data_IF_121113605789
#
_entry.id   IF_121113605789
#
_cell.length_a   1.000
_cell.length_b   1.000
_cell.length_c   1.000
_cell.angle_alpha   90.00
_cell.angle_beta   90.00
_cell.angle_gamma   90.00
#
_symmetry.space_group_name_H-M   'P 1'
#
loop_
_entity.id
_entity.type
_entity.pdbx_description
1 polymer ?
#
# COMPACT_ATOMS: atom_id res chain seq x y z
N UNK A 1 -11.39 39.01 7.41
CA UNK A 1 -12.26 38.51 6.22
C UNK A 1 -13.90 38.66 6.98
N UNK A 2 -14.40 38.85 6.03
CA UNK A 2 -16.47 39.12 6.31
C UNK A 2 -17.09 38.60 6.17
N UNK A 3 -18.49 38.41 6.93
CA UNK A 3 -19.03 37.17 6.72
C UNK A 3 -19.88 36.78 5.57
N UNK A 4 -19.69 36.95 4.14
CA UNK A 4 -19.45 36.11 3.00
C UNK A 4 -18.33 35.87 2.53
N UNK A 5 -16.78 36.12 3.05
CA UNK A 5 -15.88 35.05 2.84
C UNK A 5 -16.09 34.05 3.42
N UNK A 6 -16.63 33.65 5.09
CA UNK A 6 -16.80 32.54 5.95
C UNK A 6 -18.11 32.07 5.18
N UNK A 7 -19.01 32.59 4.58
CA UNK A 7 -19.67 31.73 4.30
C UNK A 7 -19.64 30.91 2.86
N UNK A 8 -18.73 30.93 1.93
CA UNK A 8 -18.71 30.97 0.98
C UNK A 8 -17.18 29.38 1.10
N UNK A 9 -16.76 29.40 2.52
CA UNK A 9 -15.76 28.56 3.21
C UNK A 9 -16.45 27.20 3.59
N UNK A 10 -17.59 28.40 4.05
CA UNK A 10 -18.26 26.53 4.82
C UNK A 10 -19.28 25.97 3.95
N UNK A 11 -19.94 26.75 2.65
CA UNK A 11 -20.89 26.10 2.05
C UNK A 11 -19.77 25.36 0.66
N UNK A 12 -18.93 25.99 0.25
CA UNK A 12 -18.09 25.09 -0.57
C UNK A 12 -16.72 24.52 -0.19
N UNK A 13 -16.06 25.43 0.33
CA UNK A 13 -15.00 24.89 0.72
C UNK A 13 -14.52 23.69 1.74
N UNK A 14 -15.67 23.63 2.90
CA UNK A 14 -15.93 22.22 3.54
C UNK A 14 -16.33 20.98 2.86
N UNK A 15 -17.92 21.09 2.00
CA UNK A 15 -17.72 20.23 1.15
C UNK A 15 -16.89 19.95 0.25
N UNK A 16 -16.68 20.75 -0.67
CA UNK A 16 -15.09 20.60 -1.74
C UNK A 16 -14.40 19.75 -1.14
N UNK A 17 -13.81 20.12 0.23
CA UNK A 17 -12.26 19.32 1.01
C UNK A 17 -12.65 17.77 1.31
N UNK A 18 -14.05 18.06 1.48
CA UNK A 18 -14.70 16.63 2.20
C UNK A 18 -14.74 15.51 1.09
N UNK A 19 -15.11 16.02 0.00
CA UNK A 19 -15.02 15.04 -1.62
C UNK A 19 -14.07 14.61 -1.60
N UNK A 20 -13.11 15.88 -1.68
CA UNK A 20 -11.54 15.60 -2.15
C UNK A 20 -11.40 14.29 -1.14
N UNK A 21 -11.20 14.48 0.22
CA UNK A 21 -10.69 13.46 0.89
C UNK A 21 -11.55 11.85 0.88
N UNK A 22 -12.23 12.17 0.02
CA UNK A 22 -13.67 10.69 -0.10
C UNK A 22 -12.93 10.31 -1.49
N UNK A 23 -12.77 11.08 -2.51
CA UNK A 23 -12.57 11.17 -3.58
C UNK A 23 -11.16 10.22 -3.59
N UNK A 24 -9.81 11.19 -2.70
CA UNK A 24 -8.58 10.11 -2.33
C UNK A 24 -8.78 8.66 -1.84
N UNK A 25 -9.84 8.52 -1.05
CA UNK A 25 -9.60 7.31 -0.13
C UNK A 25 -10.01 6.24 -0.94
N UNK A 26 -10.83 6.50 -1.93
CA UNK A 26 -11.70 5.66 -3.10
C UNK A 26 -11.14 4.97 -4.18
N UNK A 27 -10.18 6.26 -4.25
CA UNK A 27 -9.11 6.09 -5.07
C UNK A 27 -7.46 5.09 -4.96
N UNK A 28 -7.28 5.01 -3.53
CA UNK A 28 -6.36 4.10 -2.76
C UNK A 28 -7.24 2.99 -2.63
N UNK A 29 -7.80 3.11 -1.87
CA UNK A 29 -8.93 1.56 -1.74
C UNK A 29 -8.72 0.50 -2.59
N UNK A 30 -9.11 1.44 -3.80
CA UNK A 30 -9.00 0.63 -5.63
C UNK A 30 -7.82 0.45 -6.09
N UNK A 31 -6.95 1.06 -5.76
CA UNK A 31 -5.62 0.46 -6.12
C UNK A 31 -5.18 -0.56 -5.45
N UNK A 32 -5.07 -0.43 -4.35
CA UNK A 32 -4.24 -1.61 -3.36
C UNK A 32 -5.24 -3.04 -2.97
N UNK A 33 -6.25 -3.06 -4.22
CA UNK A 33 -7.10 -3.74 -4.49
C UNK A 33 -6.79 -4.81 -5.86
N UNK A 34 -5.97 -3.96 -7.00
CA UNK A 34 -5.84 -4.00 -7.91
C UNK A 34 -6.93 -3.85 -8.95
N UNK A 35 -8.09 -2.72 -8.50
CA UNK A 35 -8.54 -2.04 -9.70
C UNK A 35 -8.66 -0.79 -9.49
N UNK A 36 -8.94 0.13 -11.00
CA UNK A 36 -8.66 1.18 -11.23
C UNK A 36 -9.53 2.32 -9.95
N UNK A 37 -8.54 2.71 -9.47
CA UNK A 37 -9.28 3.73 -8.22
C UNK A 37 -10.06 4.89 -9.16
N UNK A 38 -10.32 5.01 -10.43
CA UNK A 38 -11.16 6.22 -11.23
C UNK A 38 -12.13 5.42 -11.17
N UNK A 39 -12.44 4.14 -11.70
CA UNK A 39 -13.75 3.39 -11.46
C UNK A 39 -14.78 3.58 -10.10
N UNK A 40 -13.47 3.25 -9.16
CA UNK A 40 -13.95 3.56 -7.67
C UNK A 40 -14.57 4.76 -6.84
N UNK A 41 -14.09 5.69 -7.38
CA UNK A 41 -14.23 7.22 -7.10
C UNK A 41 -15.56 7.68 -7.94
N UNK A 42 -15.56 6.66 -9.20
CA UNK A 42 -17.16 7.74 -9.51
C UNK A 42 -18.11 6.59 -9.42
N UNK A 43 -17.82 5.30 -9.26
CA UNK A 43 -18.84 4.53 -8.29
C UNK A 43 -19.53 4.85 -6.81
N UNK A 44 -18.44 5.45 -6.16
CA UNK A 44 -18.82 5.88 -4.75
C UNK A 44 -19.62 7.07 -4.80
N UNK A 45 -18.64 8.33 -5.78
CA UNK A 45 -19.68 9.44 -5.72
C UNK A 45 -20.77 9.73 -6.90
N UNK A 46 -21.07 8.95 -7.81
CA UNK A 46 -22.32 9.08 -8.00
C UNK A 46 -22.86 8.32 -7.66
N UNK A 47 -23.05 7.10 -6.92
CA UNK A 47 -24.21 6.37 -6.36
C UNK A 47 -24.65 6.58 -5.12
N UNK A 48 -23.72 7.59 -4.33
CA UNK A 48 -23.62 7.99 -2.56
C UNK A 48 -25.09 8.08 -2.39
N UNK A 49 -25.68 6.96 -1.16
CA UNK A 49 -24.96 6.35 -0.51
C UNK A 49 -24.99 4.98 -1.15
N UNK A 50 -25.56 4.27 -1.73
CA UNK A 50 -25.77 3.14 -2.37
C UNK A 50 -24.31 2.49 -2.83
N UNK A 51 -23.94 3.65 -3.79
CA UNK A 51 -22.48 3.03 -4.63
C UNK A 51 -21.07 3.03 -3.11
N UNK A 52 -21.10 3.59 -2.52
CA UNK A 52 -20.41 3.49 -0.83
C UNK A 52 -20.86 1.95 -0.90
N UNK A 53 -21.81 1.60 -0.32
CA UNK A 53 -22.21 0.14 0.18
C UNK A 53 -21.81 -0.38 -1.08
N UNK A 54 -22.14 -0.50 -2.06
CA UNK A 54 -21.82 -1.51 -3.23
C UNK A 54 -20.24 -1.85 -3.23
N UNK A 55 -19.44 -0.89 -3.34
CA UNK A 55 -17.88 -0.77 -3.12
C UNK A 55 -17.43 -1.80 -1.84
N UNK A 56 -18.20 -1.22 -0.76
CA UNK A 56 -17.71 -2.22 0.62
C UNK A 56 -18.18 -3.28 0.45
N UNK A 57 -19.60 -3.72 0.17
CA UNK A 57 -19.54 -5.39 0.24
C UNK A 57 -19.29 -6.14 -1.06
N UNK A 58 -19.01 -5.08 -1.69
CA UNK A 58 -18.49 -5.85 -3.24
C UNK A 58 -16.74 -6.25 -3.48
N UNK A 59 -15.97 -5.47 -2.44
CA UNK A 59 -14.80 -4.70 -2.80
C UNK A 59 -13.94 -6.17 -2.67
N UNK A 60 -13.20 -6.52 -3.80
CA UNK A 60 -11.91 -7.81 -3.53
C UNK A 60 -11.23 -7.29 -2.67
N UNK A 61 -10.56 -8.66 -2.13
CA UNK A 61 -9.66 -8.83 -0.88
C UNK A 61 -8.09 -8.27 -1.52
N UNK A 62 -7.51 -7.56 -0.44
CA UNK A 62 -6.08 -7.23 -0.88
C UNK A 62 -5.15 -8.12 -1.71
N UNK A 63 -5.28 -7.76 -3.11
CA UNK A 63 -3.99 -8.82 -3.19
C UNK A 63 -2.72 -8.70 -2.44
N UNK A 64 -2.52 -9.70 -1.97
CA UNK A 64 -1.09 -10.09 -1.30
C UNK A 64 -0.26 -9.66 -2.29
N UNK A 65 0.93 -8.80 -2.86
CA UNK A 65 1.72 -8.70 -3.55
C UNK A 65 2.46 -10.19 -3.32
N UNK A 66 2.41 -11.37 -4.43
CA UNK A 66 3.44 -12.32 -3.79
C UNK A 66 4.62 -12.27 -3.21
N UNK A 67 4.97 -12.91 -2.29
CA UNK A 67 6.23 -13.08 -1.66
C UNK A 67 7.40 -12.56 -2.70
N UNK A 68 8.20 -11.93 -3.01
CA UNK A 68 8.77 -11.63 -4.15
C UNK A 68 9.75 -12.74 -4.52
N UNK A 69 9.33 -13.78 -5.51
CA UNK A 69 9.90 -15.38 -5.36
C UNK A 69 11.37 -15.18 -6.12
N UNK A 70 12.07 -14.06 -6.26
CA UNK A 70 13.27 -13.44 -6.52
C UNK A 70 14.11 -13.36 -5.94
N UNK A 71 13.16 -13.19 -4.24
CA UNK A 71 14.26 -13.90 -3.22
C UNK A 71 14.54 -14.89 -3.07
N UNK A 72 15.55 -15.70 -2.49
CA UNK A 72 15.50 -16.98 -2.07
C UNK A 72 14.96 -16.86 -0.86
N UNK A 73 14.11 -18.26 -0.57
CA UNK A 73 13.66 -17.96 0.75
C UNK A 73 14.20 -18.67 1.87
N UNK A 74 15.02 -17.63 2.21
CA UNK A 74 16.09 -18.30 2.95
C UNK A 74 15.47 -18.09 4.23
N UNK A 75 14.98 -19.43 4.54
CA UNK A 75 14.43 -20.33 5.57
C UNK A 75 15.75 -19.83 7.14
N UNK A 76 14.86 -19.96 8.29
CA UNK A 76 15.73 -19.64 8.94
C UNK A 76 16.94 -20.78 9.28
N UNK A 77 17.09 -21.82 8.73
CA UNK A 77 17.91 -22.71 8.47
C UNK A 77 19.35 -22.27 7.56
N UNK A 78 19.05 -22.09 6.47
CA UNK A 78 19.54 -21.41 5.09
C UNK A 78 20.45 -20.06 5.75
N UNK A 79 20.20 -19.15 6.81
CA UNK A 79 21.12 -18.20 7.24
C UNK A 79 21.46 -18.35 7.60
N UNK A 80 22.49 -19.27 8.91
CA UNK A 80 22.80 -20.02 9.45
C UNK A 80 24.06 -20.75 9.10
N UNK A 81 23.51 -21.67 7.67
CA UNK A 81 24.54 -22.40 6.96
C UNK A 81 25.42 -21.35 6.08
N UNK A 82 24.77 -20.35 5.70
CA UNK A 82 25.35 -19.39 4.83
C UNK A 82 26.20 -18.31 5.66
N UNK A 83 26.37 -17.91 7.07
CA UNK A 83 27.13 -17.61 8.09
C UNK A 83 28.23 -18.74 8.11
N UNK A 84 27.87 -19.57 8.50
CA UNK A 84 28.94 -20.60 8.98
C UNK A 84 29.85 -20.93 7.84
N UNK A 85 29.73 -21.48 6.63
CA UNK A 85 30.20 -21.57 5.17
C UNK A 85 31.21 -20.32 4.91
N UNK A 86 30.79 -19.40 5.02
CA UNK A 86 31.53 -17.35 4.89
C UNK A 86 32.70 -17.70 6.57
N UNK A 87 32.12 -18.48 7.51
CA UNK A 87 33.17 -18.31 8.28
C UNK A 87 34.15 -19.02 8.23
N UNK A 88 33.89 -20.65 7.31
CA UNK A 88 35.23 -21.65 7.15
C UNK A 88 35.87 -21.29 6.40
N UNK A 89 35.10 -20.50 5.66
CA UNK A 89 36.25 -20.10 4.07
C UNK A 89 37.05 -19.01 4.53
N UNK A 90 36.92 -17.82 5.69
CA UNK A 90 37.49 -16.90 5.86
C UNK A 90 38.94 -17.63 6.92
N UNK A 91 38.40 -18.43 7.54
CA UNK A 91 39.51 -19.01 8.28
C UNK A 91 40.23 -19.92 7.34
N UNK A 92 40.00 -20.38 6.85
CA UNK A 92 40.84 -21.34 5.77
C UNK A 92 41.67 -20.11 4.92
N UNK A 93 41.51 -19.22 4.28
CA UNK A 93 42.13 -17.98 3.69
C UNK A 93 42.70 -17.81 4.52
N UNK A 94 42.90 -17.39 6.01
CA UNK A 94 44.01 -16.50 6.87
C UNK A 94 45.14 -18.32 7.14
N UNK A 95 44.44 -19.31 7.19
CA UNK A 95 45.61 -19.99 7.79
C UNK A 95 46.50 -20.60 6.61
N UNK A 96 45.73 -20.54 5.22
CA UNK A 96 46.83 -20.25 3.81
C UNK A 96 48.37 -19.24 3.90
N UNK A 97 47.41 -17.83 4.50
CA UNK A 97 48.91 -16.97 4.49
C UNK A 97 49.38 -17.21 5.49
N UNK A 98 49.75 -18.15 6.69
CA UNK A 98 50.79 -18.70 7.51
C UNK A 98 51.78 -19.38 7.24
N UNK A 99 51.39 -20.18 6.35
CA UNK A 99 52.78 -21.03 5.61
C UNK A 99 53.37 -20.57 4.64
#
# INVERSE_FOLDING_TARGET
>A
MNAAALYLIVLIGVPAYLIYLFASWAYRDGESRGKSGWLVILLVLSGFPVGLVAWLTLRPEVVSRPPNRSRPIVGPGTAYEASTSRIVDVAREKGSLLR
#
